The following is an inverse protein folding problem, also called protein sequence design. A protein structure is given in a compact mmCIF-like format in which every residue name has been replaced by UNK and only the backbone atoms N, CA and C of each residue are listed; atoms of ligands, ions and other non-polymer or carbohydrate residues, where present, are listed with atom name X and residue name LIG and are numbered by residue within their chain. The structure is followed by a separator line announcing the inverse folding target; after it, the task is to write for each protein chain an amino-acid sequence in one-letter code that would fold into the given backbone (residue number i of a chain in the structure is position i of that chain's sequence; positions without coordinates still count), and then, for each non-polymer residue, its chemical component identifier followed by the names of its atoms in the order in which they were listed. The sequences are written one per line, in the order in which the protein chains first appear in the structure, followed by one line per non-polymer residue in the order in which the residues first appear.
data_IF_671726498537
#
_entry.id   IF_671726498537
#
_cell.length_a   1.000
_cell.length_b   1.000
_cell.length_c   1.000
_cell.angle_alpha   90.00
_cell.angle_beta   90.00
_cell.angle_gamma   90.00
#
_symmetry.space_group_name_H-M   'P 1'
#
loop_
_entity.id
_entity.type
_entity.pdbx_description
1 polymer ?
#
# COMPACT_ATOMS: atom_id res chain seq x y z
N UNK A 1 11.42 12.72 13.93
CA UNK A 1 11.90 11.55 14.06
C UNK A 1 13.09 11.47 13.71
N UNK A 2 14.07 10.44 14.35
CA UNK A 2 15.28 9.62 13.01
C UNK A 2 14.55 9.03 12.55
N UNK A 3 14.52 8.51 11.06
CA UNK A 3 14.18 7.28 10.58
C UNK A 3 15.26 6.21 10.84
N UNK A 4 14.97 4.80 11.43
CA UNK A 4 16.41 4.10 12.11
C UNK A 4 16.58 3.51 10.41
N UNK A 5 16.91 4.21 9.74
CA UNK A 5 17.04 3.66 8.21
C UNK A 5 18.88 3.63 7.63
N UNK A 6 19.81 2.80 7.47
CA UNK A 6 20.59 3.16 6.62
C UNK A 6 20.90 4.21 5.61
N UNK A 7 21.43 4.89 5.67
CA UNK A 7 22.22 6.21 4.94
C UNK A 7 22.00 5.49 3.55
N UNK A 8 22.83 4.58 2.92
CA UNK A 8 23.02 3.49 2.04
C UNK A 8 21.81 3.14 1.31
N UNK A 9 21.12 2.62 1.83
CA UNK A 9 19.72 1.95 1.40
C UNK A 9 19.01 3.55 1.14
N UNK A 10 18.89 4.41 1.68
CA UNK A 10 17.89 5.93 1.29
C UNK A 10 19.00 6.65 -0.33
N UNK A 11 20.06 6.40 -0.13
CA UNK A 11 20.86 7.08 -1.51
C UNK A 11 20.32 5.61 -2.56
N UNK A 12 20.11 4.43 -2.21
CA UNK A 12 19.39 3.45 -3.49
C UNK A 12 17.82 3.47 -3.81
N UNK A 13 17.74 4.27 -2.46
CA UNK A 13 15.78 4.39 -3.52
C UNK A 13 16.09 5.91 -3.95
N UNK A 14 16.88 7.16 -3.39
CA UNK A 14 16.94 8.42 -4.11
C UNK A 14 17.27 7.86 -6.09
N UNK A 15 18.77 7.01 -5.97
CA UNK A 15 19.07 6.81 -6.98
C UNK A 15 18.13 6.07 -7.80
N UNK A 16 16.72 5.76 -7.57
CA UNK A 16 16.11 4.80 -8.22
C UNK A 16 16.41 2.90 -8.19
N UNK A 17 17.42 2.75 -7.42
CA UNK A 17 17.51 1.39 -7.19
C UNK A 17 17.25 0.35 -6.65
N UNK A 18 16.25 1.06 -5.97
CA UNK A 18 15.87 0.12 -4.96
C UNK A 18 14.45 1.12 -4.60
N UNK A 19 13.06 0.65 -4.72
CA UNK A 19 11.74 0.34 -3.80
C UNK A 19 12.02 0.43 -2.31
N UNK A 20 11.28 1.60 -1.86
CA UNK A 20 10.89 1.13 -0.16
C UNK A 20 10.38 0.45 -0.27
N UNK A 21 9.85 -0.16 0.83
CA UNK A 21 9.06 -0.75 1.58
C UNK A 21 7.53 0.32 1.73
N UNK A 22 6.47 -0.16 1.90
CA UNK A 22 5.20 0.54 1.90
C UNK A 22 5.22 1.41 2.89
N UNK A 23 5.22 0.44 4.04
CA UNK A 23 5.47 1.54 5.41
C UNK A 23 6.47 2.69 5.58
N UNK A 24 7.75 2.66 4.90
CA UNK A 24 8.73 3.30 5.03
C UNK A 24 8.78 4.87 4.12
N UNK A 25 7.55 4.40 2.73
CA UNK A 25 7.16 5.60 1.75
C UNK A 25 6.23 6.33 2.91
N UNK A 26 5.21 5.53 3.47
CA UNK A 26 4.21 5.98 4.38
C UNK A 26 4.88 7.20 5.30
N UNK A 27 5.95 6.42 5.70
CA UNK A 27 6.30 7.22 7.06
C UNK A 27 7.41 8.31 6.48
N UNK A 28 7.95 8.32 5.05
CA UNK A 28 8.18 9.21 4.37
C UNK A 28 7.37 10.76 4.00
N UNK A 29 6.49 10.00 3.47
CA UNK A 29 5.16 10.90 2.85
C UNK A 29 4.42 11.79 4.20
N UNK A 30 4.49 11.02 5.18
CA UNK A 30 4.21 11.91 6.59
C UNK A 30 5.39 12.61 7.02
N UNK A 31 6.47 12.38 6.78
CA UNK A 31 7.46 13.18 7.27
C UNK A 31 7.50 14.91 6.53
N UNK A 32 7.22 14.38 4.86
CA UNK A 32 6.68 15.83 4.29
C UNK A 32 5.81 16.32 4.28
N UNK A 33 4.90 16.10 5.14
CA UNK A 33 3.77 16.57 5.47
C UNK A 33 2.65 16.63 4.26
N UNK A 34 2.72 15.26 4.03
CA UNK A 34 1.86 15.24 2.60
C UNK A 34 0.47 14.23 3.09
N UNK A 35 -0.61 14.52 2.92
CA UNK A 35 -1.60 13.52 3.07
C UNK A 35 -1.44 12.33 2.23
N UNK A 36 -1.26 10.89 3.45
CA UNK A 36 -0.83 9.49 2.36
C UNK A 36 -1.87 9.42 1.39
N UNK A 37 -3.12 9.26 1.71
CA UNK A 37 -3.95 8.88 0.26
C UNK A 37 -3.79 9.60 -1.08
N UNK A 38 -3.70 10.81 -0.98
CA UNK A 38 -3.75 11.67 -1.80
C UNK A 38 -2.24 11.46 -2.41
N UNK A 39 -1.39 11.26 -2.30
CA UNK A 39 0.24 10.89 -2.79
C UNK A 39 -0.02 9.69 -3.54
N UNK A 40 -0.45 8.28 -2.76
CA UNK A 40 -0.72 7.08 -3.34
C UNK A 40 -1.84 6.78 -4.46
N UNK A 41 -2.55 8.26 -4.65
CA UNK A 41 -3.74 7.91 -5.09
C UNK A 41 -3.01 8.45 -6.38
N UNK A 42 -2.10 9.88 -6.52
CA UNK A 42 -1.88 9.88 -7.71
C UNK A 42 -0.23 9.56 -8.28
N UNK A 43 0.70 8.80 -7.22
CA UNK A 43 1.53 7.87 -7.42
C UNK A 43 0.54 6.58 -8.65
N UNK A 44 -0.79 6.65 -8.16
CA UNK A 44 -1.15 5.71 -9.04
C UNK A 44 -1.74 6.09 -10.60
N UNK A 45 -1.85 7.42 -10.53
CA UNK A 45 -2.47 8.14 -11.42
C UNK A 45 -1.36 8.44 -12.46
N UNK A 46 -0.39 8.63 -11.79
CA UNK A 46 0.98 8.80 -12.64
C UNK A 46 1.76 7.14 -13.44
N UNK A 47 1.66 6.43 -12.81
CA UNK A 47 1.93 5.34 -13.02
C UNK A 47 1.26 4.28 -14.39
N UNK A 48 -0.13 4.37 -14.28
CA UNK A 48 -0.99 3.97 -15.14
C UNK A 48 -0.94 5.29 -16.41
N UNK A 49 -0.59 6.48 -16.23
CA UNK A 49 -0.57 7.51 -17.38
C UNK A 49 0.90 7.28 -18.08
N UNK A 50 1.96 6.12 -17.65
CA UNK A 50 2.93 6.00 -18.02
C UNK A 50 3.11 4.40 -18.58
N UNK A 51 2.16 3.79 -18.16
CA UNK A 51 1.60 2.46 -18.77
C UNK A 51 0.62 1.95 -19.62
N UNK A 52 0.24 3.34 -20.18
CA UNK A 52 -1.28 3.14 -21.28
C UNK A 52 -1.55 4.63 -21.86
N UNK A 53 -1.77 4.59 -23.20
CA UNK A 53 -1.97 5.03 -24.14
C UNK A 53 -4.07 4.91 -23.77
N UNK A 54 -4.61 5.02 -22.95
CA UNK A 54 -6.21 5.11 -23.12
C UNK A 54 -6.83 3.69 -22.85
N UNK A 55 -7.56 3.82 -21.61
CA UNK A 55 -9.04 3.42 -21.43
C UNK A 55 -9.53 3.92 -20.10
N UNK A 56 -10.10 5.11 -19.87
CA UNK A 56 -10.52 5.20 -18.53
C UNK A 56 -11.83 4.42 -18.25
N UNK A 57 -11.81 3.10 -17.21
CA UNK A 57 -12.50 2.36 -16.80
C UNK A 57 -12.92 2.90 -15.55
N UNK A 58 -13.98 4.23 -15.37
CA UNK A 58 -14.43 4.54 -14.24
C UNK A 58 -14.93 3.62 -13.41
N UNK A 59 -14.30 2.59 -12.03
CA UNK A 59 -15.48 1.50 -11.70
C UNK A 59 -15.86 2.63 -10.33
N UNK A 60 -16.44 2.81 -9.62
CA UNK A 60 -16.34 3.35 -8.29
C UNK A 60 -15.90 2.86 -7.21
N UNK A 61 -15.30 3.00 -6.73
CA UNK A 61 -14.31 2.57 -5.73
C UNK A 61 -15.42 1.98 -4.40
N UNK A 62 -14.74 0.25 -4.14
CA UNK A 62 -15.76 0.21 -3.38
C UNK A 62 -15.21 0.41 -1.97
N UNK A 63 -16.45 0.99 -0.95
CA UNK A 63 -16.47 1.50 -0.09
C UNK A 63 -15.81 0.57 1.16
N UNK A 64 -15.14 0.48 1.85
CA UNK A 64 -14.27 0.01 3.07
C UNK A 64 -14.77 -0.03 4.81
N UNK A 65 -15.54 -0.17 5.54
CA UNK A 65 -15.40 0.48 7.01
C UNK A 65 -13.95 -0.57 7.67
N UNK A 66 -12.71 0.06 6.93
CA UNK A 66 -11.26 -0.59 8.08
C UNK A 66 -11.82 -0.62 9.46
N UNK A 67 -11.15 -1.89 10.16
CA UNK A 67 -10.94 -2.25 11.41
C UNK A 67 -9.64 -2.23 11.83
N UNK A 68 -9.43 -1.80 13.11
CA UNK A 68 -7.99 -1.74 13.54
C UNK A 68 -7.41 -3.81 13.32
N UNK A 69 -6.79 -3.79 13.42
CA UNK A 69 -6.35 -5.64 13.20
C UNK A 69 -5.90 -5.59 14.46
N UNK A 70 -6.40 -6.95 15.01
CA UNK A 70 -5.60 -7.70 16.11
C UNK A 70 -4.47 -8.05 16.04
N UNK A 71 -3.42 -7.34 16.71
CA UNK A 71 -1.92 -7.88 16.42
C UNK A 71 -1.77 -8.84 16.84
N UNK A 72 -1.58 -9.90 15.94
CA UNK A 72 -0.47 -11.42 16.37
C UNK A 72 1.06 -10.86 16.59
N UNK A 73 1.86 -11.74 17.97
CA UNK A 73 3.11 -10.99 18.02
C UNK A 73 4.12 -11.53 16.67
N UNK A 74 3.96 -12.08 15.69
CA UNK A 74 4.38 -11.94 14.74
C UNK A 74 4.42 -10.99 13.36
N UNK A 75 3.25 -9.39 13.59
CA UNK A 75 3.00 -9.10 12.24
C UNK A 75 4.07 -8.36 12.09
N UNK A 76 4.73 -8.28 11.12
CA UNK A 76 5.36 -6.58 10.82
C UNK A 76 5.43 -5.96 10.38
N UNK A 77 4.08 -5.58 9.45
CA UNK A 77 3.62 -4.60 8.41
C UNK A 77 1.74 -4.70 8.88
N UNK A 78 0.94 -3.82 9.32
CA UNK A 78 -0.30 -3.74 9.24
C UNK A 78 -0.94 -3.57 7.86
N UNK A 79 0.03 -3.57 6.61
CA UNK A 79 -0.54 -2.99 5.41
C UNK A 79 -1.35 -4.47 4.83
N UNK A 80 -0.71 -5.76 5.14
CA UNK A 80 -1.43 -6.94 5.21
C UNK A 80 -2.67 -7.67 5.56
N UNK A 81 -2.74 -7.31 7.00
CA UNK A 81 -4.55 -7.30 7.11
C UNK A 81 -5.23 -6.53 6.58
N UNK A 82 -4.93 -4.92 6.96
CA UNK A 82 -5.66 -4.13 5.99
C UNK A 82 -5.88 -4.71 4.43
N UNK A 83 -5.23 -5.40 4.05
CA UNK A 83 -4.78 -5.78 2.41
C UNK A 83 -6.42 -6.57 2.41
N UNK A 84 -6.08 -7.63 3.72
CA UNK A 84 -7.04 -9.10 3.74
C UNK A 84 -8.23 -8.24 4.05
N UNK A 85 -8.49 -7.14 4.41
CA UNK A 85 -10.14 -6.59 4.69
C UNK A 85 -10.69 -5.93 3.50
N UNK A 86 -9.84 -5.44 3.11
CA UNK A 86 -9.83 -4.61 1.21
C UNK A 86 -10.05 -5.28 0.48
N UNK A 87 -9.84 -6.63 0.04
CA UNK A 87 -10.13 -7.96 -0.35
C UNK A 87 -10.93 -8.69 -0.24
N UNK A 88 -11.80 -8.76 1.02
CA UNK A 88 -12.84 -9.33 1.64
C UNK A 88 -14.01 -8.17 0.77
N UNK A 89 -13.97 -6.95 0.96
CA UNK A 89 -14.82 -6.07 0.89
C UNK A 89 -15.03 -6.01 -0.81
N UNK A 90 -13.80 -6.34 -1.49
CA UNK A 90 -14.04 -6.47 -2.98
C UNK A 90 -14.60 -7.55 -3.53
N UNK A 91 -14.37 -8.49 -2.98
CA UNK A 91 -15.35 -9.72 -3.09
C UNK A 91 -14.20 -10.27 -4.40
N UNK A 92 -12.87 -10.20 -3.91
CA UNK A 92 -11.64 -10.71 -4.71
C UNK A 92 -11.00 -11.93 -4.31
N UNK A 93 -10.33 -12.66 -4.82
CA UNK A 93 -9.67 -14.16 -3.94
C UNK A 93 -8.14 -13.40 -4.14
N UNK A 94 -7.50 -14.38 -2.99
CA UNK A 94 -5.88 -14.07 -2.70
C UNK A 94 -5.23 -14.39 -4.76
N UNK A 95 -6.02 -15.37 -5.51
CA UNK A 95 -5.53 -15.79 -6.54
C UNK A 95 -5.75 -15.07 -7.96
N UNK A 96 -7.25 -14.42 -7.76
CA UNK A 96 -7.38 -13.38 -8.61
C UNK A 96 -6.44 -12.02 -8.30
N UNK A 97 -6.41 -11.56 -6.96
CA UNK A 97 -5.80 -10.35 -6.81
C UNK A 97 -3.70 -10.23 -7.28
N UNK A 98 -3.67 -11.57 -7.13
CA UNK A 98 -2.46 -11.98 -7.00
C UNK A 98 -1.81 -11.73 -8.65
N UNK A 99 -2.92 -12.52 -9.70
CA UNK A 99 -3.10 -12.28 -10.91
C UNK A 99 -3.31 -11.19 -11.60
N UNK A 100 -4.34 -10.53 -10.94
CA UNK A 100 -4.01 -8.57 -11.16
C UNK A 100 -3.23 -7.90 -11.19
N UNK A 101 -2.66 -7.75 -9.90
CA UNK A 101 -1.13 -7.34 -9.37
C UNK A 101 -0.18 -7.85 -9.56
N UNK A 102 -0.14 -8.42 -11.10
CA UNK A 102 1.17 -9.58 -11.05
C UNK A 102 2.20 -9.85 -10.38
N UNK A 103 1.73 -10.19 -8.72
CA UNK A 103 2.08 -10.76 -7.93
C UNK A 103 2.56 -12.03 -6.84
N UNK A 104 3.45 -12.58 -6.79
CA UNK A 104 3.54 -14.40 -6.23
C UNK A 104 2.46 -14.72 -5.57
N UNK A 105 1.12 -15.56 -5.91
CA UNK A 105 0.35 -15.86 -5.12
C UNK A 105 1.04 -16.59 -3.38
N UNK A 106 2.26 -17.05 -3.58
CA UNK A 106 2.34 -17.51 -2.04
C UNK A 106 3.20 -15.97 -1.25
N UNK A 107 3.70 -14.77 -2.09
CA UNK A 107 3.55 -13.79 -1.06
C UNK A 107 2.49 -13.03 -0.44
N UNK A 108 1.43 -13.25 -1.86
CA UNK A 108 0.25 -12.71 -1.30
C UNK A 108 0.00 -13.02 0.06
N UNK A 109 -0.60 -14.56 0.67
CA UNK A 109 -0.23 -15.44 1.85
C UNK A 109 0.50 -14.16 2.46
N UNK A 110 1.65 -14.46 2.35
CA UNK A 110 3.03 -13.49 3.67
C UNK A 110 2.58 -12.49 3.67
N UNK A 111 1.94 -12.08 2.78
CA UNK A 111 1.91 -10.02 2.79
C UNK A 111 0.90 -10.13 3.69
N UNK A 112 -0.73 -10.58 3.34
CA UNK A 112 -1.79 -10.51 3.83
C UNK A 112 -1.60 -11.08 5.67
N UNK A 113 -0.60 -11.96 6.34
CA UNK A 113 -0.64 -12.38 7.55
C UNK A 113 0.35 -11.16 8.09
N UNK A 114 0.62 -10.22 7.17
CA UNK A 114 1.52 -9.33 7.97
C UNK A 114 3.23 -9.84 8.20
N UNK A 115 3.66 -10.63 7.43
CA UNK A 115 4.78 -11.40 7.79
C UNK A 115 5.99 -11.27 6.50
N UNK A 116 5.44 -10.50 5.55
CA UNK A 116 5.87 -9.81 4.11
C UNK A 116 5.67 -8.32 4.02
N UNK A 117 6.84 -7.32 4.42
CA UNK A 117 6.22 -5.93 3.72
C UNK A 117 6.47 -5.82 2.29
N UNK A 118 5.42 -5.70 1.56
CA UNK A 118 5.92 -5.29 -0.18
C UNK A 118 6.69 -3.71 -0.17
N UNK A 119 7.25 -4.04 -1.58
CA UNK A 119 7.71 -2.63 -1.89
C UNK A 119 6.40 -1.97 -2.40
N UNK A 120 6.60 -0.66 -2.16
CA UNK A 120 5.55 0.33 -2.86
C UNK A 120 4.65 0.21 -4.10
N UNK A 121 5.49 0.06 -4.92
CA UNK A 121 4.44 -0.44 -6.43
C UNK A 121 3.87 -1.85 -5.82
N UNK A 122 4.28 -2.60 -5.43
CA UNK A 122 3.85 -3.87 -5.60
C UNK A 122 2.30 -4.04 -4.28
N UNK A 123 2.44 -2.96 -3.37
CA UNK A 123 1.33 -2.33 -2.52
C UNK A 123 0.29 -1.75 -2.88
N UNK A 124 0.54 -1.12 -4.25
CA UNK A 124 0.17 -0.14 -4.83
C UNK A 124 -0.97 -0.95 -6.07
N UNK A 125 -0.39 -1.94 -6.83
CA UNK A 125 -1.26 -3.20 -7.21
C UNK A 125 -1.50 -3.71 -6.68
N UNK A 126 -1.50 -4.58 -5.38
CA UNK A 126 -2.33 -5.09 -5.12
C UNK A 126 -3.45 -4.52 -4.08
N UNK A 127 -3.62 -2.96 -3.77
CA UNK A 127 -4.70 -2.44 -3.30
C UNK A 127 -5.61 -2.39 -4.72
N UNK A 128 -4.97 -1.93 -5.49
CA UNK A 128 -5.70 -1.31 -7.17
C UNK A 128 -6.87 -3.11 -7.40
N UNK A 129 -5.85 -3.88 -7.17
CA UNK A 129 -6.35 -5.52 -7.50
C UNK A 129 -7.58 -5.98 -6.62
N UNK A 130 -7.89 -4.64 -6.02
CA UNK A 130 -9.33 -4.89 -4.89
C UNK A 130 -10.31 -4.48 -4.98
N UNK A 131 -9.66 -3.19 -6.05
CA UNK A 131 -11.27 -2.58 -6.79
C UNK A 131 -11.72 -1.28 -5.25
N UNK A 132 -10.98 -1.35 -4.31
CA UNK A 132 -11.10 -0.64 -3.18
C UNK A 132 -10.62 0.84 -3.30
N UNK A 133 -11.04 2.14 -2.41
CA UNK A 133 -10.18 3.51 -2.94
C UNK A 133 -9.30 3.55 -2.50
N UNK A 134 -7.95 4.14 -3.20
CA UNK A 134 -6.89 4.22 -2.92
C UNK A 134 -6.58 5.06 -1.50
N UNK A 135 -6.77 6.19 -2.27
CA UNK A 135 -7.34 7.24 -0.96
C UNK A 135 -7.58 6.80 0.20
N UNK A 136 -8.27 6.23 0.48
CA UNK A 136 -9.46 5.79 1.66
C UNK A 136 -8.13 4.54 2.46
N UNK A 137 -8.27 3.52 1.52
CA UNK A 137 -6.87 2.49 2.40
C UNK A 137 -5.65 3.26 3.26
N UNK A 138 -5.31 3.90 2.23
CA UNK A 138 -3.76 4.67 2.80
C UNK A 138 -3.61 5.29 3.78
N UNK A 139 -4.97 6.15 3.74
CA UNK A 139 -5.35 7.25 5.43
C UNK A 139 -5.60 6.03 6.21
N UNK A 140 -6.38 5.01 6.20
CA UNK A 140 -6.38 4.65 7.22
C UNK A 140 -5.49 3.46 7.48
N UNK A 141 -4.51 3.15 6.63
CA UNK A 141 -3.29 2.72 7.32
C UNK A 141 -2.58 3.68 7.74
N UNK A 142 -2.30 4.37 7.47
CA UNK A 142 -2.02 5.94 8.12
C UNK A 142 -1.78 5.85 9.54
N UNK A 143 -3.31 5.53 9.50
CA UNK A 143 -4.42 6.07 10.92
C UNK A 143 -4.01 5.23 11.93
N UNK A 144 -4.08 3.55 11.02
CA UNK A 144 -4.17 2.36 12.30
C UNK A 144 -2.59 2.56 12.61
N UNK A 145 -1.17 2.72 11.84
CA UNK A 145 -0.24 3.25 11.94
C UNK A 145 0.32 3.94 13.12
N UNK A 146 -0.45 4.77 14.10
CA UNK A 146 0.14 5.86 14.68
C UNK A 146 1.12 6.75 13.89
N UNK A 147 0.38 7.07 12.58
CA UNK A 147 1.15 7.96 11.77
C UNK A 147 0.47 8.86 11.28
N UNK A 148 0.97 10.08 12.26
CA UNK A 148 -0.26 10.86 12.23
C UNK A 148 0.48 12.07 11.76
N UNK A 149 -0.10 13.39 11.07
CA UNK A 149 -0.01 14.57 10.53
C UNK A 149 -0.64 15.59 11.75
N UNK A 150 -0.08 16.83 12.77
CA UNK A 150 -0.58 17.52 13.50
C UNK A 150 -0.41 18.60 12.65
N UNK A 151 -1.52 19.10 12.46
CA UNK A 151 -1.23 20.99 11.78
C UNK A 151 -0.35 21.27 12.52
#
# INVERSE_FOLDING_TARGET
MRLPYHIRNLQRIEGGIRQPGVMLALRMVVGVRAVPGDFFQRLLEADITRSLCLAEQQYEPVPVMYHHPEVEEDIKCLFGPLLAQARVAGGVSQTAMAKTAKYNLRNVNAVEKGRQEPGVMSALALVAATGVGIRDFFNSLSEFSGLHFEE
#
